data_IF_852478125545
#
_entry.id   IF_852478125545
#
_cell.length_a   1.000
_cell.length_b   1.000
_cell.length_c   1.000
_cell.angle_alpha   90.00
_cell.angle_beta   90.00
_cell.angle_gamma   90.00
#
_symmetry.space_group_name_H-M   'P 1'
#
loop_
_entity.id
_entity.type
_entity.pdbx_description
1 polymer ?
#
# COMPACT_ATOMS: atom_id res chain seq x y z
N UNK A 1 -8.02 -19.09 -0.40
CA UNK A 1 -6.64 -19.81 0.23
C UNK A 1 -5.65 -19.37 -0.66
N UNK A 2 -5.88 -19.13 -2.01
CA UNK A 2 -4.58 -18.78 -3.39
C UNK A 2 -4.27 -17.27 -2.76
N UNK A 3 -5.26 -16.20 -2.73
CA UNK A 3 -4.88 -15.13 -2.67
C UNK A 3 -4.19 -14.80 -1.27
N UNK A 4 -4.60 -15.78 0.04
CA UNK A 4 -4.20 -15.26 1.20
C UNK A 4 -2.37 -15.63 1.38
N UNK A 5 -2.21 -17.19 0.63
CA UNK A 5 -0.84 -17.19 0.15
C UNK A 5 -0.07 -16.32 -0.59
N UNK A 6 -0.29 -15.36 -1.16
CA UNK A 6 0.07 -14.48 -2.11
C UNK A 6 -0.03 -12.84 -0.72
N UNK A 7 -0.57 -12.75 -0.18
CA UNK A 7 -0.85 -11.73 1.49
C UNK A 7 0.24 -12.05 1.70
N UNK A 8 0.91 -13.23 2.51
CA UNK A 8 1.86 -13.70 2.76
C UNK A 8 3.22 -13.12 2.16
N UNK A 9 3.38 -13.83 1.29
CA UNK A 9 5.08 -13.13 0.34
C UNK A 9 4.93 -11.92 0.25
N UNK A 10 3.67 -11.09 0.16
CA UNK A 10 3.70 -9.40 0.17
C UNK A 10 3.77 -8.86 1.38
N UNK A 11 3.57 -9.33 2.91
CA UNK A 11 3.92 -9.16 3.94
C UNK A 11 5.14 -9.26 4.55
N UNK A 12 5.83 -10.58 3.68
CA UNK A 12 7.33 -10.39 3.55
C UNK A 12 7.75 -8.74 2.77
N UNK A 13 7.28 -9.15 1.57
CA UNK A 13 8.01 -7.99 0.86
C UNK A 13 7.90 -6.88 1.24
N UNK A 14 6.61 -6.38 2.30
CA UNK A 14 6.59 -5.09 2.97
C UNK A 14 7.07 -5.10 4.31
N UNK A 15 7.80 -6.14 4.76
CA UNK A 15 8.11 -6.25 6.17
C UNK A 15 9.72 -5.61 5.62
N UNK A 16 10.71 -6.09 4.07
CA UNK A 16 11.99 -5.55 4.09
C UNK A 16 11.96 -4.27 3.35
N UNK A 17 10.78 -3.84 2.85
CA UNK A 17 11.23 -2.43 1.63
C UNK A 17 11.30 -1.91 2.37
N UNK A 18 10.76 -1.59 3.92
CA UNK A 18 10.85 -0.30 4.52
C UNK A 18 12.24 0.19 4.87
N UNK A 19 12.96 -0.75 5.10
CA UNK A 19 14.34 -0.73 5.25
C UNK A 19 14.97 -0.08 4.27
N UNK A 20 14.97 -0.98 3.50
CA UNK A 20 15.80 -0.25 1.89
C UNK A 20 15.58 1.03 1.76
N UNK A 21 13.99 1.21 1.31
CA UNK A 21 13.78 2.54 0.96
C UNK A 21 14.34 4.00 2.15
N UNK A 22 14.36 3.26 3.71
CA UNK A 22 14.90 4.19 4.48
C UNK A 22 16.22 4.93 4.19
N UNK A 23 17.12 3.61 3.55
CA UNK A 23 18.69 3.69 3.20
C UNK A 23 18.58 4.57 2.49
N UNK A 24 17.33 4.67 1.23
CA UNK A 24 17.55 5.64 -0.18
C UNK A 24 17.34 6.84 0.25
N UNK A 25 16.44 7.29 1.35
CA UNK A 25 15.82 8.48 1.77
C UNK A 25 16.96 9.49 2.32
N UNK A 26 18.23 8.12 2.94
CA UNK A 26 18.92 9.08 3.36
C UNK A 26 20.12 9.83 2.32
N UNK A 27 19.87 9.91 0.86
CA UNK A 27 20.48 10.20 -0.06
C UNK A 27 19.72 11.65 -1.39
N UNK A 28 18.47 11.24 -0.91
CA UNK A 28 17.42 12.01 -1.34
C UNK A 28 15.88 12.26 -0.30
N UNK A 29 15.62 13.64 -0.90
CA UNK A 29 14.55 13.78 -0.17
C UNK A 29 13.17 13.19 -0.96
N UNK A 30 11.81 13.05 0.34
CA UNK A 30 10.87 12.11 -0.17
C UNK A 30 9.90 12.22 -0.99
N UNK A 31 9.99 13.54 -1.81
CA UNK A 31 9.41 13.95 -3.10
C UNK A 31 10.10 13.74 -4.18
N UNK A 32 11.74 13.41 -4.14
CA UNK A 32 12.75 13.12 -5.02
C UNK A 32 12.06 10.99 -5.24
N UNK A 33 12.63 10.88 -4.06
CA UNK A 33 12.23 9.25 -3.89
C UNK A 33 10.86 8.89 -4.25
N UNK A 34 9.65 9.44 -4.28
CA UNK A 34 8.41 9.31 -4.45
C UNK A 34 8.82 9.33 -6.05
N UNK A 35 9.33 10.28 -6.62
CA UNK A 35 9.44 10.70 -8.16
C UNK A 35 9.76 9.07 -8.81
N UNK A 36 11.16 8.75 -8.45
CA UNK A 36 12.07 7.61 -8.73
C UNK A 36 11.35 6.35 -8.50
N UNK A 37 10.92 5.92 -7.40
CA UNK A 37 10.24 5.20 -7.68
C UNK A 37 9.11 4.50 -8.76
N UNK A 38 8.12 5.73 -8.65
CA UNK A 38 7.26 5.89 -9.79
C UNK A 38 7.20 5.83 -10.87
N UNK A 39 8.66 6.77 -11.37
CA UNK A 39 9.37 6.68 -13.14
C UNK A 39 9.77 5.39 -12.82
N UNK A 40 10.73 4.36 -12.64
CA UNK A 40 11.10 3.10 -12.16
C UNK A 40 10.03 2.31 -12.75
N UNK A 41 9.00 2.33 -11.57
CA UNK A 41 7.79 1.27 -11.73
C UNK A 41 7.01 1.54 -13.22
N UNK A 42 7.31 2.60 -13.81
CA UNK A 42 6.52 3.04 -14.70
C UNK A 42 7.08 1.89 -15.96
N UNK A 43 8.47 2.24 -15.97
CA UNK A 43 9.30 1.92 -16.77
C UNK A 43 9.44 0.15 -17.22
N UNK A 44 9.49 0.00 -15.74
CA UNK A 44 9.72 -1.99 -15.60
C UNK A 44 8.22 -2.28 -15.91
N UNK A 45 6.73 -1.63 -15.88
CA UNK A 45 5.84 -2.51 -16.24
C UNK A 45 5.70 -2.26 -17.76
N UNK A 46 5.87 -1.06 -18.39
CA UNK A 46 5.59 -0.63 -19.24
C UNK A 46 6.49 -1.98 -20.29
N UNK A 47 8.01 -2.33 -20.38
CA UNK A 47 8.89 -2.89 -20.58
C UNK A 47 8.26 -4.79 -20.15
N UNK A 48 7.48 -4.61 -19.41
CA UNK A 48 7.29 -5.75 -19.24
C UNK A 48 5.97 -6.07 -20.11
N UNK A 49 4.91 -5.39 -20.57
CA UNK A 49 3.77 -5.32 -20.85
C UNK A 49 4.27 -5.56 -22.32
N UNK A 50 5.55 -4.43 -23.03
CA UNK A 50 5.97 -4.63 -24.18
C UNK A 50 6.58 -6.08 -24.84
N UNK A 51 7.26 -6.91 -23.86
CA UNK A 51 8.01 -8.11 -24.03
C UNK A 51 6.67 -9.11 -23.81
N UNK A 52 5.75 -8.86 -23.33
CA UNK A 52 4.97 -10.04 -23.14
C UNK A 52 3.57 -9.92 -23.84
N UNK A 53 3.68 -9.18 -25.16
CA UNK A 53 2.99 -8.73 -26.35
C UNK A 53 1.90 -8.04 -25.98
N UNK A 54 1.08 -7.67 -24.81
CA UNK A 54 -0.16 -6.85 -24.47
C UNK A 54 0.17 -5.50 -24.37
N UNK A 55 0.85 -5.20 -25.56
CA UNK A 55 0.39 -3.53 -25.70
C UNK A 55 -0.24 -3.38 -27.17
N UNK A 56 -1.91 -3.04 -26.79
CA UNK A 56 -2.66 -3.16 -27.67
C UNK A 56 -3.36 -1.84 -27.70
N UNK A 57 -3.50 -0.65 -29.04
CA UNK A 57 -3.79 0.07 -29.05
C UNK A 57 -5.71 0.13 -29.00
N UNK A 58 -5.96 -0.42 -29.80
CA UNK A 58 -7.38 -0.96 -29.54
C UNK A 58 -7.78 -1.84 -28.21
N UNK A 59 -6.75 -2.55 -27.54
CA UNK A 59 -7.37 -3.01 -26.26
C UNK A 59 -7.63 -1.41 -25.20
N UNK A 60 -6.52 -0.35 -25.34
CA UNK A 60 -6.76 0.35 -24.69
C UNK A 60 -8.05 1.43 -24.83
N UNK A 61 -8.30 1.64 -26.40
CA UNK A 61 -9.63 2.36 -26.61
C UNK A 61 -11.06 1.81 -26.30
N UNK A 62 -10.93 0.43 -26.10
CA UNK A 62 -11.98 -0.64 -25.81
C UNK A 62 -12.22 -0.79 -24.01
N UNK A 63 -11.25 -0.12 -23.72
CA UNK A 63 -11.17 -0.09 -22.13
C UNK A 63 -12.64 0.55 -21.62
N UNK A 64 -13.25 -0.35 -20.79
CA UNK A 64 -15.07 0.69 -19.66
C UNK A 64 -13.70 1.87 -18.67
N UNK A 65 -14.89 2.69 -18.36
CA UNK A 65 -14.33 3.95 -18.15
C UNK A 65 -14.26 3.69 -16.66
N UNK A 66 -15.10 2.95 -16.03
CA UNK A 66 -15.26 2.55 -14.83
C UNK A 66 -13.73 2.07 -14.25
N UNK A 67 -13.17 1.03 -14.47
CA UNK A 67 -11.74 0.71 -13.73
C UNK A 67 -10.68 1.92 -14.03
N UNK A 68 -10.85 2.87 -14.89
CA UNK A 68 -10.33 3.88 -15.48
C UNK A 68 -10.02 5.11 -13.80
N UNK A 69 -11.17 5.26 -13.69
CA UNK A 69 -12.17 6.39 -12.46
C UNK A 69 -11.43 5.26 -11.08
N UNK A 70 -12.06 4.71 -11.32
CA UNK A 70 -11.33 3.71 -9.46
C UNK A 70 -9.99 3.30 -9.27
N UNK A 71 -9.28 3.21 -10.23
CA UNK A 71 -7.69 3.18 -10.68
C UNK A 71 -7.13 4.71 -10.17
N UNK A 72 -7.65 5.36 -11.28
CA UNK A 72 -7.40 6.74 -11.21
C UNK A 72 -7.54 7.26 -9.99
N UNK A 73 -8.81 7.35 -9.19
CA UNK A 73 -8.75 7.79 -7.29
C UNK A 73 -7.28 6.81 -6.72
N UNK A 74 -7.38 6.05 -6.62
CA UNK A 74 -6.40 5.08 -6.01
C UNK A 74 -5.16 5.72 -6.36
N UNK A 75 -4.99 5.82 -7.56
CA UNK A 75 -3.63 6.68 -8.12
C UNK A 75 -3.21 7.73 -7.34
N UNK A 76 -4.04 8.83 -7.07
CA UNK A 76 -4.00 9.85 -6.97
C UNK A 76 -3.96 9.46 -5.14
N UNK A 77 -4.51 8.62 -4.30
CA UNK A 77 -4.53 8.11 -3.09
C UNK A 77 -3.09 7.47 -2.57
N UNK A 78 -2.50 6.78 -3.28
CA UNK A 78 -0.97 5.86 -3.63
C UNK A 78 -0.08 6.87 -3.73
N UNK A 79 -0.31 8.20 -4.75
CA UNK A 79 1.05 9.27 -4.30
C UNK A 79 1.23 9.90 -3.59
N UNK A 80 -0.34 10.49 -2.96
CA UNK A 80 -0.06 10.98 -1.38
C UNK A 80 0.55 10.37 -0.12
N UNK A 81 -0.48 9.12 -0.33
CA UNK A 81 0.04 8.12 0.93
C UNK A 81 1.68 7.47 1.16
N UNK A 82 2.24 7.49 -0.21
CA UNK A 82 3.63 7.04 -0.56
C UNK A 82 4.81 8.26 -0.20
N UNK A 83 3.92 9.18 -0.32
CA UNK A 83 4.75 11.06 -0.20
C UNK A 83 4.66 10.99 1.68
N UNK A 84 3.81 10.82 1.77
CA UNK A 84 3.59 11.01 3.80
C UNK A 84 4.32 9.73 4.41
N UNK A 85 4.18 8.58 4.08
CA UNK A 85 5.13 7.59 4.16
C UNK A 85 6.42 7.44 4.09
N UNK A 86 7.34 7.92 3.03
CA UNK A 86 8.30 8.57 2.52
C UNK A 86 8.78 9.42 4.10
N UNK A 87 7.79 10.88 3.84
CA UNK A 87 8.68 11.43 5.15
C UNK A 87 8.43 10.62 6.47
N UNK A 88 7.35 9.99 6.85
CA UNK A 88 6.92 9.44 7.65
C UNK A 88 8.33 8.65 8.17
N UNK A 89 8.99 7.37 7.46
CA UNK A 89 10.07 6.65 7.42
C UNK A 89 11.19 7.71 7.58
N UNK A 90 11.09 9.05 6.73
CA UNK A 90 12.71 9.95 7.44
C UNK A 90 12.48 10.34 8.65
N UNK A 91 11.31 10.42 9.31
CA UNK A 91 11.59 11.20 10.58
C UNK A 91 11.76 9.90 11.67
N UNK A 92 11.30 8.96 11.63
CA UNK A 92 11.03 7.72 12.57
C UNK A 92 12.11 6.25 12.21
N UNK A 93 11.79 5.19 12.61
CA UNK A 93 12.20 4.25 12.37
C UNK A 93 11.44 3.36 11.85
N UNK A 94 11.93 2.42 10.79
CA UNK A 94 11.07 1.55 9.95
C UNK A 94 10.36 0.96 10.52
N UNK A 95 10.44 -0.13 11.51
CA UNK A 95 9.71 -0.60 12.61
C UNK A 95 8.62 -0.50 13.35
N UNK A 96 8.98 1.28 13.40
CA UNK A 96 7.98 2.22 14.17
C UNK A 96 6.52 2.51 13.33
N UNK A 97 7.00 2.77 11.88
CA UNK A 97 6.23 3.19 10.64
C UNK A 97 5.47 1.68 10.82
N UNK A 98 5.86 1.18 9.86
CA UNK A 98 4.96 0.05 9.45
C UNK A 98 3.91 -0.84 11.14
N UNK A 99 4.89 -1.07 11.83
CA UNK A 99 3.43 -1.30 13.38
C UNK A 99 2.10 -0.41 13.48
N UNK A 100 2.97 1.30 13.39
CA UNK A 100 1.81 2.06 13.37
C UNK A 100 1.07 1.95 11.84
N UNK A 101 1.43 1.64 11.07
CA UNK A 101 0.44 1.52 9.40
C UNK A 101 -0.25 0.61 9.19
N UNK A 102 0.02 -0.62 10.05
CA UNK A 102 -0.75 -1.95 9.92
C UNK A 102 -1.83 -1.49 10.86
N UNK A 103 -2.30 -0.20 11.36
CA UNK A 103 -3.60 -0.41 11.80
C UNK A 103 -4.90 -0.13 10.35
N UNK A 104 -3.94 0.19 9.25
CA UNK A 104 -5.12 -0.30 8.07
C UNK A 104 -6.18 -0.83 7.72
N UNK A 105 -6.51 -2.46 8.13
CA UNK A 105 -7.16 -3.24 8.10
C UNK A 105 -8.64 -2.71 8.95
N UNK A 106 -8.30 -2.10 9.96
CA UNK A 106 -9.41 -1.44 10.60
C UNK A 106 -10.06 -0.36 9.98
N UNK A 107 -9.31 0.38 9.33
CA UNK A 107 -10.03 1.76 8.46
C UNK A 107 -11.06 1.01 7.12
N UNK A 108 -10.49 -0.75 6.66
CA UNK A 108 -10.90 -1.38 5.63
C UNK A 108 -12.03 -1.49 6.50
N UNK A 109 -12.01 -2.10 7.30
CA UNK A 109 -13.22 -2.73 8.22
C UNK A 109 -14.18 -1.55 8.26
N UNK A 110 -14.16 -0.13 8.62
CA UNK A 110 -14.91 1.04 8.74
C UNK A 110 -15.50 1.13 6.96
N UNK A 111 -14.19 0.77 6.33
CA UNK A 111 -15.25 1.76 4.77
C UNK A 111 -15.63 0.71 4.01
N UNK A 112 -15.21 -0.92 4.41
CA UNK A 112 -16.18 -1.80 3.69
C UNK A 112 -17.55 -1.56 4.28
N UNK A 113 -18.04 -1.42 5.66
CA UNK A 113 -19.16 -1.13 6.63
C UNK A 113 -20.17 -0.18 6.18
N UNK A 114 -19.61 1.30 6.01
CA UNK A 114 -20.10 2.25 4.97
C UNK A 114 -20.44 1.89 3.39
N UNK A 115 -19.59 1.13 2.92
CA UNK A 115 -20.23 0.66 1.36
C UNK A 115 -20.97 -0.03 1.35
N UNK A 116 -21.02 -1.48 2.42
CA UNK A 116 -21.97 -2.20 1.88
C UNK A 116 -23.34 -2.06 2.72
N UNK A 117 -23.10 -0.77 4.09
CA UNK A 117 -24.25 -0.34 4.75
C UNK A 117 -24.78 -1.90 5.77
N UNK A 118 -23.77 -2.32 6.01
CA UNK A 118 -23.39 -3.40 6.65
C UNK A 118 -22.63 -3.58 7.73
N UNK A 119 -23.44 -4.22 9.46
CA UNK A 119 -22.01 -3.83 10.27
C UNK A 119 -21.47 -5.29 10.56
N UNK A 120 -20.28 -4.80 11.37
CA UNK A 120 -19.49 -6.26 10.92
C UNK A 120 -19.97 -6.98 11.97
N UNK A 121 -19.32 -8.66 11.55
CA UNK A 121 -19.69 -9.57 13.10
C UNK A 121 -19.06 -8.93 14.34
N UNK A 122 -19.61 -9.29 15.21
CA UNK A 122 -18.96 -8.91 16.66
C UNK A 122 -17.49 -9.90 16.51
N UNK A 123 -17.42 -10.89 15.38
CA UNK A 123 -16.02 -11.78 15.47
C UNK A 123 -15.05 -11.26 14.46
N UNK A 124 -15.24 -9.60 13.74
CA UNK A 124 -14.38 -8.86 13.29
C UNK A 124 -14.20 -7.58 14.49
N UNK A 125 -14.92 -7.31 14.92
CA UNK A 125 -14.76 -6.21 15.98
C UNK A 125 -13.61 -6.66 16.91
N UNK A 126 -13.81 -7.90 17.47
CA UNK A 126 -12.91 -8.30 18.63
C UNK A 126 -11.76 -8.78 17.55
N UNK A 127 -11.54 -8.91 16.43
CA UNK A 127 -9.97 -9.01 15.54
C UNK A 127 -9.47 -7.63 15.58
N UNK A 128 -10.55 -7.09 15.24
CA UNK A 128 -10.13 -5.39 14.97
C UNK A 128 -9.63 -4.92 16.42
N UNK A 129 -10.10 -5.59 17.60
CA UNK A 129 -9.33 -5.30 19.14
C UNK A 129 -8.42 -5.27 18.97
N UNK A 130 -8.05 -7.08 18.36
CA UNK A 130 -6.93 -7.70 18.77
C UNK A 130 -5.65 -6.91 18.10
N UNK A 131 -5.92 -6.44 16.85
CA UNK A 131 -5.12 -5.43 15.82
C UNK A 131 -4.72 -4.06 16.71
N UNK A 132 -5.60 -3.55 17.68
CA UNK A 132 -4.73 -2.22 18.04
C UNK A 132 -3.88 -2.96 18.98
N UNK A 133 -4.70 -3.64 19.91
CA UNK A 133 -3.66 -4.47 21.08
C UNK A 133 -1.91 -4.97 20.70
N UNK A 134 -2.31 -5.58 19.63
CA UNK A 134 -0.98 -6.26 19.12
C UNK A 134 0.21 -5.13 18.46
N UNK A 135 -0.60 -3.71 17.69
CA UNK A 135 0.34 -2.80 17.46
C UNK A 135 0.95 -2.16 18.99
N UNK A 136 -0.45 -1.90 20.00
CA UNK A 136 0.04 -1.70 21.27
C UNK A 136 1.42 -2.27 22.12
N UNK A 137 1.36 -3.11 22.12
CA UNK A 137 2.42 -4.54 22.47
C UNK A 137 3.66 -4.23 21.85
N UNK A 138 3.53 -4.63 20.18
CA UNK A 138 4.92 -4.13 19.67
C UNK A 138 5.53 -2.75 19.61
N UNK A 139 4.86 -1.71 19.83
CA UNK A 139 5.06 -0.51 20.44
C UNK A 139 5.82 -0.26 21.71
N UNK A 140 7.50 -0.43 21.57
CA UNK A 140 8.03 -0.53 23.08
C UNK A 140 7.64 1.29 23.27
N UNK A 141 6.98 1.62 24.51
CA UNK A 141 6.88 2.84 25.25
C UNK A 141 8.37 3.52 25.34
N UNK A 142 8.44 4.45 24.17
CA UNK A 142 9.23 5.29 24.37
C UNK A 142 11.03 5.33 23.70
#
# INVERSE_FOLDING_TARGET
MKGEILALIIAMMWGIYPIIEKKALNYVEPSTALFLIVSMNFVIISLAYILIGKVSIEDLKSLPLEPIIFLGIVSLGSLLSTYLYYKALKLSSPSKIVVITSIYPFFTIIANSVITRELPSIRIIVGAFFIFLGIYLVMDYF
#
